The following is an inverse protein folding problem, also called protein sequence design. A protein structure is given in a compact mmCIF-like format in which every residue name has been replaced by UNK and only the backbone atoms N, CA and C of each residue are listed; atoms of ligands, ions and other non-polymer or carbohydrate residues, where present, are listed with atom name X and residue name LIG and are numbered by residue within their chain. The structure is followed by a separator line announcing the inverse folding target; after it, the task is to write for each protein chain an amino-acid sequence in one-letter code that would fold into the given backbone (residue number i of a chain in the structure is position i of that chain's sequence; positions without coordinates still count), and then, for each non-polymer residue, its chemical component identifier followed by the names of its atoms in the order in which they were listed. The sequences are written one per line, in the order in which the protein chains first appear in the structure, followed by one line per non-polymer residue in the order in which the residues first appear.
data_IF_558530978894
#
_entry.id   IF_558530978894
#
_cell.length_a   1.000
_cell.length_b   1.000
_cell.length_c   1.000
_cell.angle_alpha   90.00
_cell.angle_beta   90.00
_cell.angle_gamma   90.00
#
_symmetry.space_group_name_H-M   'P 1'
#
loop_
_entity.id
_entity.type
_entity.pdbx_description
1 polymer ?
#
# COMPACT_ATOMS: atom_id res chain seq x y z
N UNK A 1 -20.66 12.16 18.20
CA UNK A 1 -19.35 11.36 18.63
C UNK A 1 -18.10 11.62 17.87
N UNK A 2 -17.13 12.46 18.85
CA UNK A 2 -16.49 13.45 18.89
C UNK A 2 -14.90 12.67 18.10
N UNK A 3 -14.72 11.66 17.74
CA UNK A 3 -14.01 11.01 16.73
C UNK A 3 -13.70 10.10 15.19
N UNK A 4 -13.88 11.81 15.19
CA UNK A 4 -13.84 11.67 12.90
C UNK A 4 -12.73 11.23 12.84
N UNK A 5 -12.34 10.31 11.90
CA UNK A 5 -10.82 9.27 11.42
C UNK A 5 -10.63 10.35 9.95
N UNK A 6 -11.22 11.85 9.24
CA UNK A 6 -11.54 11.67 8.20
C UNK A 6 -10.37 13.43 7.79
N UNK A 7 -9.69 12.94 6.51
CA UNK A 7 -8.04 13.86 6.52
C UNK A 7 -7.21 14.13 6.99
N UNK A 8 -6.79 12.75 7.92
CA UNK A 8 -5.53 12.40 8.39
C UNK A 8 -4.50 12.16 7.71
N UNK A 9 -4.71 11.69 6.35
CA UNK A 9 -3.79 11.55 5.03
C UNK A 9 -3.35 12.88 4.96
N UNK A 10 -4.44 14.04 4.76
CA UNK A 10 -3.72 15.59 4.16
C UNK A 10 -2.72 16.16 5.21
N UNK A 11 -2.86 15.63 6.63
CA UNK A 11 -2.34 16.12 7.40
C UNK A 11 -1.01 15.61 7.84
N UNK A 12 -1.31 14.74 7.65
CA UNK A 12 0.52 13.87 7.23
C UNK A 12 0.64 14.04 6.44
N UNK A 13 0.46 14.13 4.86
CA UNK A 13 1.08 14.67 3.27
C UNK A 13 1.67 16.26 3.90
N UNK A 14 1.14 16.65 4.09
CA UNK A 14 1.35 18.63 4.09
C UNK A 14 2.55 18.36 5.49
N UNK A 15 2.56 17.56 6.32
CA UNK A 15 3.31 17.74 7.57
C UNK A 15 4.59 17.48 7.30
N UNK A 16 4.83 16.44 6.39
CA UNK A 16 6.36 15.33 6.00
C UNK A 16 6.74 16.43 5.15
N UNK A 17 5.77 16.48 4.03
CA UNK A 17 6.75 17.59 3.05
C UNK A 17 7.35 18.79 3.47
N UNK A 18 6.74 19.55 4.12
CA UNK A 18 6.90 21.00 4.33
C UNK A 18 8.27 20.57 6.08
N UNK A 19 8.32 18.98 6.24
CA UNK A 19 9.89 18.73 7.19
C UNK A 19 9.30 19.00 8.53
N UNK A 20 7.70 19.51 9.19
CA UNK A 20 6.73 19.62 10.24
C UNK A 20 6.91 17.63 10.86
N UNK A 21 7.82 17.16 11.12
CA UNK A 21 8.23 15.72 11.57
C UNK A 21 7.52 15.52 12.99
N UNK A 22 7.44 16.32 13.44
CA UNK A 22 6.40 16.57 15.19
C UNK A 22 4.59 16.00 14.91
N UNK A 23 4.48 16.95 13.78
CA UNK A 23 3.15 17.20 13.43
C UNK A 23 2.57 15.41 12.69
N UNK A 24 3.41 14.91 11.56
CA UNK A 24 3.48 13.85 11.08
C UNK A 24 3.28 12.69 12.04
N UNK A 25 4.43 12.80 13.04
CA UNK A 25 4.15 11.52 13.99
C UNK A 25 3.44 11.67 14.64
N UNK A 26 2.90 12.88 15.00
CA UNK A 26 1.54 12.77 15.65
C UNK A 26 0.38 12.23 15.21
N UNK A 27 0.35 12.73 13.71
CA UNK A 27 -0.49 12.48 12.69
C UNK A 27 -1.12 10.86 12.86
N UNK A 28 0.20 10.09 12.58
CA UNK A 28 0.49 8.42 12.91
C UNK A 28 0.49 7.93 13.88
N UNK A 29 0.53 8.49 15.40
CA UNK A 29 0.42 8.43 16.40
C UNK A 29 -1.37 8.09 16.69
N UNK A 30 -2.03 9.45 16.26
CA UNK A 30 -3.38 9.64 16.35
C UNK A 30 -3.75 8.13 15.76
N UNK A 31 -3.06 8.41 14.18
CA UNK A 31 -4.19 7.06 13.28
C UNK A 31 -3.71 5.60 13.96
N UNK A 32 -2.89 5.22 14.70
CA UNK A 32 -2.47 3.64 15.07
C UNK A 32 -3.63 3.35 16.27
N UNK A 33 -3.65 4.80 17.43
CA UNK A 33 -4.93 4.62 18.51
C UNK A 33 -5.87 4.20 18.27
N UNK A 34 -6.45 4.51 17.07
CA UNK A 34 -8.10 4.11 16.68
C UNK A 34 -7.91 3.06 15.52
N UNK A 35 -6.88 2.44 14.77
CA UNK A 35 -6.32 1.91 13.60
C UNK A 35 -6.42 0.12 14.65
N UNK A 36 -7.26 -0.91 14.80
CA UNK A 36 -6.79 -2.21 15.06
C UNK A 36 -5.90 -2.82 14.65
N UNK A 37 -5.06 -3.77 15.46
CA UNK A 37 -4.13 -4.67 14.78
C UNK A 37 -5.30 -6.00 15.12
N UNK A 38 -6.22 -6.59 14.99
CA UNK A 38 -7.13 -7.62 15.49
C UNK A 38 -7.12 -8.61 14.23
N UNK A 39 -6.67 -9.71 15.09
CA UNK A 39 -6.88 -11.17 13.82
C UNK A 39 -8.27 -11.41 13.34
N UNK A 40 -8.81 -10.32 12.86
CA UNK A 40 -11.00 -10.75 12.33
C UNK A 40 -10.30 -10.14 10.91
N UNK A 41 -11.00 -10.59 9.78
CA UNK A 41 -11.18 -9.97 8.91
C UNK A 41 -11.89 -8.57 9.05
N UNK A 42 -12.91 -8.26 9.86
CA UNK A 42 -13.49 -7.28 9.88
C UNK A 42 -12.65 -5.94 10.81
N UNK A 43 -11.96 -6.73 11.65
CA UNK A 43 -11.40 -5.46 13.25
C UNK A 43 -9.98 -5.18 12.35
N UNK A 44 -8.78 -6.26 11.97
CA UNK A 44 -8.02 -6.07 11.43
C UNK A 44 -7.63 -4.77 10.47
N UNK A 45 -7.08 -3.43 11.19
CA UNK A 45 -6.82 -1.96 9.83
C UNK A 45 -8.21 -1.41 9.99
N UNK A 46 -9.44 -1.41 10.66
CA UNK A 46 -10.52 -1.15 10.11
C UNK A 46 -10.49 0.30 11.45
N UNK A 47 -10.15 1.46 10.88
CA UNK A 47 -10.15 2.42 11.75
C UNK A 47 -11.69 2.79 12.38
N UNK A 48 -12.05 3.35 13.71
CA UNK A 48 -13.16 2.86 14.92
C UNK A 48 -14.07 3.99 14.14
N UNK A 49 -14.94 3.30 13.32
CA UNK A 49 -16.03 4.48 12.92
C UNK A 49 -17.47 3.89 13.38
N UNK A 50 -17.97 4.69 13.48
CA UNK A 50 -19.63 4.56 14.10
C UNK A 50 -21.06 4.99 13.10
N UNK A 51 -20.78 6.10 12.45
CA UNK A 51 -21.96 7.07 12.47
C UNK A 51 -21.81 7.43 11.34
N UNK A 52 -21.60 6.81 9.94
CA UNK A 52 -21.53 7.05 8.81
C UNK A 52 -22.96 6.61 8.06
N UNK A 53 -23.46 5.06 8.32
CA UNK A 53 -24.54 4.67 7.91
C UNK A 53 -25.79 5.24 7.86
N UNK A 54 -25.57 5.88 9.31
CA UNK A 54 -26.83 6.95 10.12
C UNK A 54 -26.85 8.19 9.11
N UNK A 55 -25.99 8.92 8.62
CA UNK A 55 -26.28 9.73 7.75
C UNK A 55 -25.93 9.67 6.37
N UNK A 56 -25.16 8.51 6.05
CA UNK A 56 -24.91 8.38 4.60
C UNK A 56 -25.38 6.62 4.19
N UNK A 57 -25.35 6.26 4.67
CA UNK A 57 -26.27 4.82 4.31
C UNK A 57 -27.86 4.44 3.98
N UNK A 58 -28.20 3.48 3.36
CA UNK A 58 -29.34 3.18 3.34
C UNK A 58 -30.10 2.77 4.38
N UNK A 59 -29.45 2.20 4.96
CA UNK A 59 -29.65 1.40 6.58
C UNK A 59 -30.56 2.60 7.45
N UNK A 60 -29.65 3.65 7.73
CA UNK A 60 -29.66 4.64 8.70
C UNK A 60 -29.76 4.37 10.15
N UNK A 61 -29.04 3.36 10.26
CA UNK A 61 -28.49 3.36 11.64
C UNK A 61 -27.29 3.39 12.13
N UNK A 62 -27.17 3.95 13.51
CA UNK A 62 -25.58 3.74 14.62
C UNK A 62 -25.17 2.57 14.65
N UNK A 63 -23.62 2.37 14.16
CA UNK A 63 -23.34 0.88 14.06
C UNK A 63 -22.14 0.98 13.60
N UNK A 64 -21.09 -0.25 14.06
CA UNK A 64 -19.47 -0.26 13.95
C UNK A 64 -19.73 -0.63 12.29
N UNK A 65 -19.13 0.46 11.28
CA UNK A 65 -18.56 -0.10 10.39
C UNK A 65 -17.30 -0.50 9.86
N UNK A 66 -17.28 -1.87 8.78
CA UNK A 66 -15.86 -2.52 8.56
C UNK A 66 -15.82 -1.85 6.97
N UNK A 67 -14.34 -1.73 6.98
CA UNK A 67 -14.22 -1.71 5.74
C UNK A 67 -14.54 0.12 4.78
N UNK A 68 -15.19 0.72 5.55
CA UNK A 68 -15.67 1.93 5.52
C UNK A 68 -14.02 2.75 5.00
N UNK A 69 -14.24 3.68 4.14
CA UNK A 69 -13.27 4.65 3.56
C UNK A 69 -12.52 5.54 4.44
N UNK A 70 -12.36 5.59 5.22
CA UNK A 70 -11.45 5.98 6.74
C UNK A 70 -10.40 5.55 6.93
N UNK A 71 -10.13 3.90 6.91
CA UNK A 71 -9.55 2.52 6.90
C UNK A 71 -8.36 2.82 5.98
N UNK A 72 -8.91 2.54 4.47
CA UNK A 72 -7.58 2.91 3.46
C UNK A 72 -7.06 4.28 3.32
N UNK A 73 -7.91 5.49 3.48
CA UNK A 73 -7.46 6.75 3.64
C UNK A 73 -6.05 6.90 5.39
N UNK A 74 -6.56 6.45 5.91
CA UNK A 74 -5.80 6.28 7.38
C UNK A 74 -4.61 5.33 6.88
N UNK A 75 -4.64 4.47 6.08
CA UNK A 75 -3.01 3.47 5.47
C UNK A 75 -2.35 4.49 5.12
N UNK A 76 -2.31 5.52 4.26
CA UNK A 76 -1.71 6.16 3.65
C UNK A 76 -0.85 6.91 4.42
N UNK A 77 -1.17 7.75 5.68
CA UNK A 77 0.15 7.98 6.29
C UNK A 77 0.64 6.78 7.22
N UNK A 78 0.06 5.55 7.87
CA UNK A 78 0.96 4.53 8.39
C UNK A 78 2.18 3.81 7.36
N UNK A 79 1.62 4.00 5.77
CA UNK A 79 2.64 2.65 4.83
C UNK A 79 3.38 4.29 4.47
N UNK A 80 3.39 5.32 4.20
CA UNK A 80 4.26 6.57 4.05
C UNK A 80 5.24 6.52 4.88
N UNK A 81 4.64 6.95 6.43
CA UNK A 81 5.85 7.04 7.51
C UNK A 81 6.36 5.63 7.80
N UNK A 82 6.05 4.39 7.01
CA UNK A 82 6.81 3.11 7.55
C UNK A 82 7.85 3.59 6.62
N UNK A 83 7.54 3.47 5.08
CA UNK A 83 8.57 3.60 4.07
C UNK A 83 9.67 4.93 4.09
N UNK A 84 9.41 5.87 4.53
CA UNK A 84 10.31 6.86 4.33
C UNK A 84 11.12 7.48 5.84
N UNK A 85 10.33 6.46 6.94
CA UNK A 85 11.01 6.76 8.52
C UNK A 85 11.32 5.77 9.25
N UNK A 86 10.34 4.66 9.31
CA UNK A 86 10.12 3.81 10.18
C UNK A 86 10.15 2.65 9.45
N UNK A 87 10.95 1.76 8.81
CA UNK A 87 11.03 0.67 7.98
C UNK A 87 11.28 -0.73 8.71
N UNK A 88 11.89 -0.49 9.66
CA UNK A 88 11.83 -0.85 10.54
C UNK A 88 10.56 -1.81 11.22
N UNK A 89 9.70 -0.69 11.60
CA UNK A 89 8.41 -0.89 12.36
C UNK A 89 7.58 -2.30 11.79
N UNK A 90 7.54 -3.25 12.22
CA UNK A 90 6.90 -4.54 11.09
C UNK A 90 5.33 -3.94 11.79
N UNK A 91 4.98 -3.59 12.94
CA UNK A 91 3.70 -3.20 13.58
C UNK A 91 3.15 -1.99 12.68
N UNK A 92 3.74 -0.89 12.13
CA UNK A 92 3.11 -0.27 11.34
C UNK A 92 3.14 -0.30 9.92
N UNK A 93 4.10 -1.27 9.33
CA UNK A 93 3.67 -2.44 8.10
C UNK A 93 2.22 -2.94 8.41
N UNK A 94 1.95 -3.73 9.11
CA UNK A 94 1.09 -4.79 9.62
C UNK A 94 -0.34 -3.79 9.42
N UNK A 95 -0.39 -2.79 10.76
CA UNK A 95 -1.53 -1.79 10.40
C UNK A 95 -2.20 -1.49 9.49
N UNK A 96 -1.07 -0.68 8.72
CA UNK A 96 -1.02 0.23 7.65
C UNK A 96 -1.78 -0.85 6.32
N UNK A 97 -0.86 -2.05 6.20
CA UNK A 97 -1.17 -3.03 4.98
C UNK A 97 -2.66 -3.64 5.19
N UNK A 98 -3.27 -3.73 6.33
CA UNK A 98 -4.79 -4.44 6.77
C UNK A 98 -5.32 -3.30 6.82
N UNK A 99 -5.31 -1.99 6.80
CA UNK A 99 -6.34 -0.83 6.86
C UNK A 99 -6.09 -0.65 4.84
N UNK A 100 -5.26 -0.63 3.87
CA UNK A 100 -5.28 -0.18 3.18
C UNK A 100 -5.82 -1.74 1.94
N UNK A 101 -6.22 -2.40 2.65
CA UNK A 101 -6.64 -3.64 1.76
C UNK A 101 -8.18 -3.84 1.97
N UNK A 102 -8.55 -3.35 3.20
CA UNK A 102 -9.62 -3.42 3.58
C UNK A 102 -11.13 -2.78 2.68
N UNK A 103 -10.89 -1.64 1.80
CA UNK A 103 -11.32 -1.01 0.39
C UNK A 103 -11.80 -2.64 -0.10
N UNK A 104 -10.90 -3.65 -0.06
CA UNK A 104 -11.30 -4.99 -1.10
C UNK A 104 -12.51 -5.68 -0.81
N UNK A 105 -12.77 -5.92 0.70
CA UNK A 105 -13.79 -6.70 1.28
C UNK A 105 -15.10 -5.90 0.48
N UNK A 106 -15.70 -4.62 0.99
CA UNK A 106 -16.24 -4.17 0.18
C UNK A 106 -16.96 -4.28 -1.17
N UNK A 107 -16.16 -4.73 -1.91
CA UNK A 107 -16.38 -5.18 -3.40
C UNK A 107 -17.18 -6.10 -3.45
N UNK A 108 -18.76 -6.44 -3.91
CA UNK A 108 -18.87 -7.50 -4.29
C UNK A 108 -18.79 -8.80 -5.50
N UNK A 109 -18.88 -9.96 -5.97
CA UNK A 109 -18.84 -10.38 -6.65
C UNK A 109 -18.93 -9.83 -7.90
N UNK A 110 -20.24 -8.84 -8.30
CA UNK A 110 -20.64 -8.41 -9.54
C UNK A 110 -19.60 -6.93 -9.38
N UNK A 111 -18.60 -6.14 -8.30
CA UNK A 111 -18.41 -5.33 -8.77
C UNK A 111 -18.61 -4.08 -7.91
N UNK A 112 -19.37 -4.08 -7.58
CA UNK A 112 -20.07 -2.95 -7.01
C UNK A 112 -19.73 -2.98 -5.65
N UNK A 113 -19.46 -1.61 -5.24
CA UNK A 113 -18.49 -1.14 -4.11
C UNK A 113 -19.82 -1.22 -3.42
N UNK A 114 -19.81 -1.18 -1.06
CA UNK A 114 -20.10 -0.80 -0.53
C UNK A 114 -19.61 0.17 0.34
N UNK A 115 -20.21 1.15 1.19
CA UNK A 115 -19.91 2.28 1.70
C UNK A 115 -19.17 1.30 3.04
N UNK A 116 -19.42 0.22 3.46
CA UNK A 116 -18.87 -0.48 4.25
C UNK A 116 -19.55 -1.87 4.67
N UNK A 117 -19.15 -2.38 5.59
CA UNK A 117 -20.39 -3.42 6.45
C UNK A 117 -20.33 -3.57 7.92
N UNK A 118 -22.16 -3.26 7.89
CA UNK A 118 -22.46 -3.11 9.58
C UNK A 118 -22.30 -4.18 10.34
N UNK A 119 -21.68 -4.15 11.34
CA UNK A 119 -21.02 -4.79 12.23
C UNK A 119 -22.35 -4.99 13.57
N UNK A 120 -23.59 -4.61 13.45
CA UNK A 120 -24.58 -4.34 14.27
C UNK A 120 -25.20 -6.17 14.33
N UNK A 121 -25.25 -6.71 15.57
CA UNK A 121 -25.57 -8.20 15.51
C UNK A 121 -27.10 -8.65 14.73
N UNK A 122 -28.05 -7.66 14.62
CA UNK A 122 -28.95 -7.63 14.11
C UNK A 122 -28.76 -7.35 12.80
N UNK A 123 -28.15 -6.78 12.16
CA UNK A 123 -28.09 -6.34 10.43
C UNK A 123 -26.95 -7.19 10.28
N UNK A 124 -25.96 -7.52 10.62
CA UNK A 124 -24.42 -8.35 10.24
C UNK A 124 -24.79 -8.43 8.61
N UNK A 125 -24.38 -7.12 7.85
CA UNK A 125 -24.99 -6.88 6.50
C UNK A 125 -23.90 -6.16 5.33
N UNK A 126 -23.81 -6.02 4.18
CA UNK A 126 -23.20 -4.73 3.79
C UNK A 126 -24.12 -3.68 3.66
N UNK A 127 -23.96 -2.35 3.84
CA UNK A 127 -24.59 -1.25 3.41
C UNK A 127 -24.92 -1.53 1.77
N UNK A 128 -25.92 -1.37 1.60
CA UNK A 128 -26.83 -1.58 0.27
C UNK A 128 -26.51 -0.50 -0.58
N UNK A 129 -25.62 1.00 -0.48
CA UNK A 129 -25.39 2.31 -0.87
C UNK A 129 -24.05 1.25 -1.03
N UNK A 130 -23.48 2.37 -2.35
CA UNK A 130 -21.75 2.79 -2.44
C UNK A 130 -21.35 3.88 -1.69
N UNK A 131 -22.23 4.36 -1.37
CA UNK A 131 -21.59 6.04 -0.28
C UNK A 131 -20.55 7.03 -1.12
N UNK A 132 -19.46 6.91 -0.01
CA UNK A 132 -18.09 7.40 0.01
C UNK A 132 -17.28 6.44 -0.55
N UNK A 133 -17.67 5.40 -0.80
CA UNK A 133 -16.67 3.51 -1.45
C UNK A 133 -15.36 4.23 -2.43
N UNK A 134 -15.52 5.54 -3.27
CA UNK A 134 -14.62 6.06 -3.98
C UNK A 134 -13.65 6.72 -3.78
N UNK A 135 -13.67 7.22 -2.33
CA UNK A 135 -12.54 7.55 -1.35
C UNK A 135 -11.83 6.44 -0.56
N UNK A 136 -12.24 5.08 -0.23
CA UNK A 136 -11.58 4.04 0.26
C UNK A 136 -11.18 3.48 -0.76
N UNK A 137 -11.44 3.03 -2.21
CA UNK A 137 -10.61 2.29 -3.27
C UNK A 137 -9.42 3.52 -3.64
N UNK A 138 -9.57 4.57 -3.44
CA UNK A 138 -8.39 5.52 -3.51
C UNK A 138 -7.38 5.44 -2.70
N UNK A 139 -7.29 5.13 -1.76
CA UNK A 139 -6.85 5.02 -0.33
C UNK A 139 -6.10 3.88 -0.64
N UNK A 140 -6.62 2.68 -1.00
CA UNK A 140 -5.88 1.48 -1.71
C UNK A 140 -5.18 1.37 -2.39
N UNK A 141 -5.30 2.52 -3.65
CA UNK A 141 -4.87 2.34 -4.79
C UNK A 141 -3.56 3.34 -4.83
N UNK A 142 -3.70 4.11 -3.46
CA UNK A 142 -2.43 5.18 -3.63
C UNK A 142 -1.99 4.18 -2.82
N UNK A 143 -1.50 3.71 -1.80
CA UNK A 143 -0.53 2.44 -1.34
C UNK A 143 -0.65 0.80 -2.19
N UNK A 144 -0.91 0.75 -2.93
CA UNK A 144 -1.25 -0.86 -3.83
C UNK A 144 0.38 -1.19 -3.91
N UNK A 145 0.54 -1.93 -3.34
CA UNK A 145 1.89 -2.49 -3.72
C UNK A 145 2.37 -3.57 -2.97
N UNK A 146 3.26 -4.95 -3.36
CA UNK A 146 4.01 -5.34 -2.69
C UNK A 146 4.86 -4.80 -1.34
N UNK A 147 5.05 -4.97 -0.43
CA UNK A 147 6.04 -5.03 0.92
C UNK A 147 6.79 -5.74 1.52
N UNK A 148 8.15 -6.01 1.24
CA UNK A 148 8.94 -7.15 1.62
C UNK A 148 9.58 -6.50 2.82
N UNK A 149 9.41 -7.29 3.69
CA UNK A 149 10.50 -6.82 4.90
C UNK A 149 11.00 -7.97 6.11
N UNK A 150 12.49 -7.85 5.64
CA UNK A 150 13.31 -8.65 6.82
C UNK A 150 13.17 -8.55 8.12
N UNK A 151 12.98 -9.44 8.49
CA UNK A 151 12.67 -9.50 10.29
C UNK A 151 13.62 -10.45 11.05
N UNK A 152 14.52 -9.78 11.72
CA UNK A 152 15.33 -11.31 12.29
C UNK A 152 14.79 -12.74 12.99
N UNK A 153 13.78 -12.93 13.34
CA UNK A 153 12.79 -13.96 14.11
C UNK A 153 12.58 -14.90 12.82
N UNK A 154 11.76 -14.31 11.61
CA UNK A 154 10.64 -14.36 10.96
C UNK A 154 11.44 -14.53 9.32
N UNK A 155 12.26 -13.97 8.93
CA UNK A 155 13.05 -14.50 8.26
C UNK A 155 12.46 -13.24 7.08
N UNK A 156 12.10 -13.38 5.75
CA UNK A 156 11.79 -12.31 4.79
C UNK A 156 10.19 -12.70 4.78
N UNK A 157 9.54 -11.65 5.41
CA UNK A 157 7.98 -11.17 5.20
C UNK A 157 7.57 -10.52 3.88
N UNK A 158 5.83 -10.85 3.43
CA UNK A 158 5.54 -10.40 2.51
C UNK A 158 4.28 -9.77 2.59
N UNK A 159 3.76 -8.73 2.05
CA UNK A 159 2.16 -8.21 1.98
C UNK A 159 2.50 -7.90 0.50
N UNK A 160 1.06 -8.20 0.37
CA UNK A 160 0.55 -7.87 -1.36
C UNK A 160 1.45 -8.25 -2.45
N UNK A 161 2.34 -9.61 -2.06
CA UNK A 161 3.02 -10.38 -3.41
C UNK A 161 3.48 -11.43 -2.51
N UNK A 162 4.06 -12.38 -2.87
CA UNK A 162 4.82 -13.37 -2.91
C UNK A 162 6.40 -13.42 -2.64
N UNK A 163 7.20 -14.14 -1.65
CA UNK A 163 8.64 -13.73 -1.62
C UNK A 163 9.16 -15.03 -1.42
N UNK A 164 9.96 -15.45 -2.19
CA UNK A 164 11.29 -16.55 -1.99
C UNK A 164 12.45 -16.22 -2.01
N UNK A 165 12.95 -16.56 -1.05
CA UNK A 165 14.26 -16.76 -0.67
C UNK A 165 14.77 -18.32 -1.74
N UNK A 166 15.73 -17.70 -2.67
CA UNK A 166 16.37 -18.53 -3.67
C UNK A 166 17.40 -19.36 -2.80
N UNK A 167 18.25 -19.01 -1.69
CA UNK A 167 19.45 -19.18 -1.75
C UNK A 167 20.70 -18.75 -2.67
N UNK A 168 21.82 -18.74 -1.95
CA UNK A 168 22.73 -17.97 -2.95
C UNK A 168 22.65 -16.92 -3.02
N UNK A 169 22.21 -15.80 -2.34
CA UNK A 169 21.92 -14.70 -1.67
C UNK A 169 20.96 -13.90 -3.23
N UNK A 170 19.79 -14.93 -3.46
CA UNK A 170 18.72 -14.11 -4.72
C UNK A 170 17.36 -14.30 -3.65
N UNK A 171 17.09 -13.40 -4.02
CA UNK A 171 15.70 -13.12 -3.54
C UNK A 171 14.46 -13.26 -4.90
N UNK A 172 13.55 -13.38 -4.76
CA UNK A 172 12.59 -13.49 -5.68
C UNK A 172 11.20 -12.27 -5.18
N UNK A 173 10.63 -11.17 -5.49
CA UNK A 173 9.95 -11.02 -5.21
C UNK A 173 8.69 -11.01 -6.22
N UNK A 174 6.98 -11.50 -6.06
CA UNK A 174 6.29 -11.41 -7.10
C UNK A 174 4.87 -10.13 -6.53
N UNK A 175 5.08 -9.13 -7.02
CA UNK A 175 3.75 -8.56 -6.63
C UNK A 175 2.23 -9.46 -6.74
N UNK A 176 1.06 -9.06 -6.19
CA UNK A 176 -0.08 -9.89 -6.32
C UNK A 176 -0.99 -8.97 -5.76
N UNK A 177 -0.93 -7.48 -5.41
CA UNK A 177 -1.50 -6.60 -5.03
C UNK A 177 -2.69 -6.20 -6.58
N UNK A 178 -3.59 -5.63 -6.85
CA UNK A 178 -4.64 -5.01 -7.29
C UNK A 178 -3.98 -4.78 -8.98
N UNK A 179 -2.83 -3.97 -8.43
CA UNK A 179 -2.11 -3.52 -9.73
C UNK A 179 -1.15 -3.95 -10.61
N UNK A 180 -0.30 -4.73 -9.15
CA UNK A 180 1.45 -4.93 -9.52
C UNK A 180 2.19 -4.52 -10.14
N UNK A 181 2.27 -2.95 -9.50
CA UNK A 181 2.95 -1.58 -10.47
C UNK A 181 4.17 -1.27 -9.40
N UNK A 182 4.01 -1.91 -7.90
CA UNK A 182 5.03 -1.13 -6.74
C UNK A 182 5.49 -2.03 -6.11
N UNK A 183 6.71 -2.22 -5.63
CA UNK A 183 7.62 -3.30 -4.51
C UNK A 183 8.76 -2.02 -3.80
N UNK A 184 8.33 -2.50 -2.47
CA UNK A 184 8.86 -1.53 -0.93
C UNK A 184 9.60 -2.77 -0.63
N UNK A 185 11.04 -2.93 -0.20
CA UNK A 185 11.86 -3.75 0.47
C UNK A 185 12.32 -3.05 1.57
N UNK A 186 12.53 -3.15 2.68
CA UNK A 186 13.10 -3.44 3.73
C UNK A 186 14.21 -4.31 4.40
N UNK A 187 15.01 -4.07 4.29
CA UNK A 187 16.46 -5.45 4.02
C UNK A 187 16.98 -5.14 5.28
N UNK A 188 17.77 -6.36 5.27
CA UNK A 188 19.12 -5.85 6.66
C UNK A 188 20.10 -4.95 6.73
N UNK A 189 20.41 -4.29 5.54
CA UNK A 189 21.30 -3.25 5.29
C UNK A 189 20.51 -2.18 3.90
N UNK A 190 19.80 -2.57 3.44
CA UNK A 190 19.07 -1.49 2.54
C UNK A 190 17.99 -1.50 2.59
N UNK A 191 17.11 -0.18 2.16
CA UNK A 191 15.49 -0.32 1.30
C UNK A 191 16.01 -0.17 0.33
N UNK A 192 15.16 -0.32 -0.48
CA UNK A 192 14.54 0.27 -2.00
C UNK A 192 13.35 -0.12 -2.74
N UNK A 193 12.97 1.29 -3.44
CA UNK A 193 11.68 1.37 -3.72
C UNK A 193 11.94 1.33 -5.33
N UNK A 194 10.46 0.39 -5.93
CA UNK A 194 10.47 0.20 -7.59
C UNK A 194 9.21 0.46 -7.70
N UNK A 195 8.72 1.77 -8.57
CA UNK A 195 7.72 2.01 -8.82
C UNK A 195 7.57 1.66 -10.55
N UNK A 196 6.87 1.24 -11.35
CA UNK A 196 6.47 0.94 -12.55
C UNK A 196 4.94 1.80 -13.01
N UNK A 197 5.10 3.01 -13.39
CA UNK A 197 4.08 4.10 -13.78
C UNK A 197 3.01 3.25 -15.14
N UNK A 198 4.08 2.58 -15.63
CA UNK A 198 3.12 2.27 -17.13
C UNK A 198 2.28 1.06 -17.32
N UNK A 199 3.52 -0.32 -16.79
CA UNK A 199 3.15 -1.55 -16.77
C UNK A 199 3.24 -2.44 -15.73
N UNK A 200 2.87 -3.54 -15.42
CA UNK A 200 2.56 -4.42 -14.42
C UNK A 200 3.83 -4.73 -14.32
N UNK A 201 4.92 -4.84 -13.32
CA UNK A 201 5.76 -5.99 -12.95
C UNK A 201 5.46 -7.70 -12.45
N UNK A 202 5.93 -8.21 -13.61
CA UNK A 202 5.83 -9.74 -13.63
C UNK A 202 6.51 -10.14 -12.01
N UNK A 203 7.93 -10.16 -11.65
CA UNK A 203 8.54 -10.42 -10.55
C UNK A 203 9.95 -9.55 -10.51
N UNK A 204 10.62 -9.46 -9.29
CA UNK A 204 11.72 -8.43 -9.07
C UNK A 204 12.68 -9.63 -8.52
N UNK A 205 13.64 -10.03 -9.31
CA UNK A 205 14.42 -10.46 -8.57
C UNK A 205 16.23 -10.05 -8.29
N UNK A 206 16.23 -9.66 -7.02
CA UNK A 206 17.45 -9.05 -6.14
C UNK A 206 18.44 -10.06 -5.89
N UNK A 207 19.53 -9.80 -6.51
CA UNK A 207 21.12 -10.41 -6.22
C UNK A 207 22.18 -9.61 -5.31
N UNK A 208 21.77 -10.51 -4.11
CA UNK A 208 22.34 -9.47 -3.35
C UNK A 208 23.74 -9.59 -3.16
N UNK A 209 24.40 -10.52 -4.01
CA UNK A 209 25.98 -10.63 -4.18
C UNK A 209 26.70 -9.61 -5.20
N UNK A 210 25.59 -8.98 -5.55
CA UNK A 210 26.31 -8.11 -6.74
C UNK A 210 25.83 -6.50 -6.67
N UNK A 211 24.89 -6.53 -5.73
CA UNK A 211 23.87 -5.36 -5.72
C UNK A 211 22.81 -4.98 -6.69
N UNK A 212 22.48 -6.15 -7.48
CA UNK A 212 21.83 -6.05 -9.09
C UNK A 212 20.05 -6.54 -8.40
N UNK A 213 19.32 -5.06 -8.75
CA UNK A 213 18.10 -5.79 -9.22
C UNK A 213 17.46 -5.86 -10.46
N UNK A 214 16.91 -7.26 -10.85
CA UNK A 214 16.15 -7.69 -12.39
C UNK A 214 14.72 -7.64 -12.08
N UNK A 215 14.04 -6.26 -13.11
CA UNK A 215 12.63 -5.98 -12.74
C UNK A 215 12.18 -6.61 -14.31
N UNK A 216 11.04 -7.68 -14.25
CA UNK A 216 10.41 -8.53 -15.03
C UNK A 216 9.41 -7.70 -14.82
N UNK A 217 8.79 -7.04 -16.57
CA UNK A 217 7.25 -6.97 -16.68
C UNK A 217 6.57 -7.90 -17.23
N UNK A 218 5.26 -7.75 -17.09
CA UNK A 218 4.35 -8.52 -17.85
C UNK A 218 3.78 -7.86 -19.26
N UNK A 219 3.27 -8.55 -19.94
CA UNK A 219 2.82 -8.01 -21.21
C UNK A 219 1.91 -7.09 -20.79
N UNK A 220 1.61 -5.74 -21.33
CA UNK A 220 0.37 -4.64 -20.77
C UNK A 220 -0.20 -5.19 -21.86
N UNK A 221 -1.71 -4.95 -21.55
CA UNK A 221 -2.65 -4.85 -22.16
C UNK A 221 -2.86 -3.89 -23.17
N UNK A 222 -2.01 -2.59 -23.33
CA UNK A 222 -2.03 -1.63 -23.87
C UNK A 222 -0.81 -0.74 -23.71
N UNK A 223 -0.06 -0.76 -24.83
CA UNK A 223 1.29 -0.98 -25.21
C UNK A 223 1.47 0.81 -24.67
N UNK A 224 2.08 1.35 -23.51
CA UNK A 224 2.75 2.18 -23.35
C UNK A 224 3.82 3.10 -24.63
N UNK A 225 3.50 4.50 -24.10
CA UNK A 225 4.99 5.16 -25.14
C UNK A 225 6.26 4.98 -24.83
N UNK A 226 6.50 5.39 -23.22
CA UNK A 226 7.61 4.53 -22.83
C UNK A 226 7.21 3.84 -21.82
N UNK A 227 8.48 3.18 -21.66
CA UNK A 227 8.37 2.46 -19.83
C UNK A 227 8.91 3.27 -19.17
N UNK A 228 8.13 3.78 -17.91
CA UNK A 228 8.54 4.58 -17.40
C UNK A 228 8.56 3.73 -15.67
N UNK A 229 9.99 3.85 -15.20
CA UNK A 229 10.17 3.41 -14.14
C UNK A 229 10.78 4.38 -12.66
N UNK A 230 10.00 4.67 -11.74
CA UNK A 230 10.63 5.11 -10.37
C UNK A 230 11.39 4.57 -9.79
N UNK A 231 12.14 5.35 -8.72
CA UNK A 231 13.05 4.18 -7.96
C UNK A 231 13.09 5.32 -6.60
N UNK A 232 13.70 4.68 -5.88
CA UNK A 232 14.03 5.44 -4.38
C UNK A 232 16.11 6.00 -5.25
N UNK A 233 16.32 6.86 -4.61
CA UNK A 233 17.54 7.59 -4.72
C UNK A 233 18.70 6.83 -4.56
N UNK A 234 18.73 5.87 -4.07
CA UNK A 234 19.85 4.52 -4.06
C UNK A 234 19.67 3.65 -4.86
N UNK A 235 18.87 3.43 -5.79
CA UNK A 235 18.55 2.76 -6.78
C UNK A 235 18.93 3.50 -8.25
N UNK A 236 19.32 3.01 -8.90
CA UNK A 236 20.07 3.40 -10.33
C UNK A 236 19.89 2.81 -11.62
N UNK A 237 19.30 2.71 -12.71
CA UNK A 237 19.82 1.66 -13.73
C UNK A 237 20.88 1.73 -14.34
N UNK A 238 21.34 0.31 -14.74
CA UNK A 238 22.96 -0.14 -15.55
C UNK A 238 22.66 0.30 -16.96
N UNK A 239 21.53 0.17 -17.38
CA UNK A 239 20.91 0.96 -18.70
C UNK A 239 20.80 2.81 -18.81
N UNK A 240 21.15 3.38 -19.91
CA UNK A 240 20.94 4.36 -20.51
C UNK A 240 19.46 4.47 -20.34
N UNK A 241 18.87 5.18 -19.53
CA UNK A 241 17.45 5.90 -19.12
C UNK A 241 17.65 7.23 -18.39
N UNK A 242 16.96 7.69 -19.21
CA UNK A 242 16.41 9.50 -19.45
C UNK A 242 15.73 9.92 -17.97
N UNK A 243 16.23 10.45 -17.26
CA UNK A 243 15.31 10.79 -15.93
C UNK A 243 14.53 12.31 -16.46
N UNK A 244 13.35 11.71 -16.06
CA UNK A 244 12.14 12.70 -16.88
C UNK A 244 10.51 12.66 -16.33
N UNK A 245 10.10 13.40 -15.25
CA UNK A 245 10.12 13.84 -13.89
C UNK A 245 9.52 12.69 -13.17
N UNK A 246 11.14 12.82 -12.40
CA UNK A 246 10.74 12.08 -11.26
C UNK A 246 10.94 10.29 -11.72
N UNK A 247 10.95 9.56 -13.18
CA UNK A 247 10.90 8.64 -13.32
C UNK A 247 11.88 8.29 -14.87
N UNK A 248 12.85 7.17 -14.79
CA UNK A 248 13.42 7.03 -15.88
C UNK A 248 12.57 6.25 -17.07
N UNK A 249 12.74 6.93 -18.23
CA UNK A 249 12.17 6.26 -19.40
C UNK A 249 12.58 5.73 -19.92
N UNK A 250 12.41 3.98 -20.66
CA UNK A 250 12.93 3.23 -21.21
C UNK A 250 11.96 3.05 -22.94
N UNK A 251 12.64 1.99 -23.57
CA UNK A 251 12.06 0.99 -24.87
C UNK A 251 10.25 0.82 -23.95
N UNK A 252 9.62 0.78 -24.86
CA UNK A 252 8.41 0.52 -24.36
C UNK A 252 7.88 -0.82 -24.56
N UNK A 253 9.20 -1.73 -25.12
CA UNK A 253 9.10 -2.88 -25.27
C UNK A 253 9.96 -3.70 -24.70
N UNK A 254 10.75 -3.21 -23.59
CA UNK A 254 11.54 -3.96 -22.73
C UNK A 254 10.83 -4.47 -21.86
N UNK A 255 11.44 -5.86 -21.72
CA UNK A 255 10.61 -6.42 -20.94
C UNK A 255 11.09 -7.11 -19.26
N UNK A 256 12.31 -6.72 -19.63
CA UNK A 256 13.53 -6.69 -18.60
C UNK A 256 14.55 -5.20 -18.44
N UNK A 257 14.61 -5.05 -16.68
CA UNK A 257 15.80 -3.95 -16.92
C UNK A 257 16.42 -4.15 -15.79
N UNK A 258 17.47 -3.75 -15.81
CA UNK A 258 18.35 -4.25 -14.66
C UNK A 258 19.05 -2.76 -14.21
N UNK A 259 19.00 -2.54 -12.60
CA UNK A 259 18.78 -1.43 -11.80
C UNK A 259 20.46 -2.29 -10.73
N UNK A 260 21.07 -1.26 -10.33
CA UNK A 260 21.99 -1.54 -8.76
C UNK A 260 21.68 -0.41 -7.54
N UNK A 261 21.97 -0.95 -6.78
CA UNK A 261 21.89 -0.34 -5.48
C UNK A 261 23.58 0.38 -5.58
N UNK A 262 23.40 1.61 -5.15
CA UNK A 262 24.68 2.44 -4.97
C UNK A 262 25.22 2.16 -3.68
#
# INVERSE_FOLDING_TARGET
MPWDSTGQEEIYVWCDYFGDEEKAKQTVDAVKAYTPSIPNWGYNGAARRYFDSAVYGKREVMGRLFGHYGSPLNAIPLLQSYKEHHSDDLYLLKVGYAASTSALTTINQDGFGSMGYLANPDIMDFEPYTGDYGQSFYGYMHEAGQFVHFDPQAGWLSFGGEVEDNGNMILTMKPTDAFHKRLFVHGEETDFEIISETVPIKDVVYDFANDKIFVNFSEPKVAPRNLRIRTSENVRPTENGQMVRGAYEFDPLARQLTFKIK
#
